data_IF_777188076537
#
_entry.id   IF_777188076537
#
_cell.length_a   1.000
_cell.length_b   1.000
_cell.length_c   1.000
_cell.angle_alpha   90.00
_cell.angle_beta   90.00
_cell.angle_gamma   90.00
#
_symmetry.space_group_name_H-M   'P 1'
#
loop_
_entity.id
_entity.type
_entity.pdbx_description
1 polymer ?
#
# COMPACT_ATOMS: atom_id res chain seq x y z
N UNK A 1 2.06 3.69 -21.76
CA UNK A 1 1.17 4.67 -22.30
C UNK A 1 1.49 5.86 -21.40
N UNK A 2 1.78 7.13 -22.79
CA UNK A 2 2.07 8.57 -22.39
C UNK A 2 0.72 9.28 -21.78
N UNK A 3 0.86 10.45 -21.25
CA UNK A 3 0.25 11.28 -21.02
C UNK A 3 -0.86 12.00 -22.23
N UNK A 4 -0.28 11.89 -23.20
CA UNK A 4 -1.42 12.12 -24.44
C UNK A 4 -2.44 10.75 -24.80
N UNK A 5 -1.83 9.90 -25.10
CA UNK A 5 -2.89 8.84 -24.77
C UNK A 5 -3.77 8.89 -23.52
N UNK A 6 -3.20 8.83 -22.17
CA UNK A 6 -3.73 9.09 -21.13
C UNK A 6 -4.94 10.28 -21.07
N UNK A 7 -4.51 10.95 -21.39
CA UNK A 7 -5.81 12.47 -21.56
C UNK A 7 -6.76 11.88 -22.55
N UNK A 8 -6.29 11.68 -23.77
CA UNK A 8 -7.13 11.01 -24.67
C UNK A 8 -8.69 10.08 -24.14
N UNK A 9 -8.42 9.00 -23.27
CA UNK A 9 -8.87 7.90 -22.27
C UNK A 9 -9.76 8.72 -21.37
N UNK A 10 -9.81 10.16 -21.08
CA UNK A 10 -10.17 11.02 -20.49
C UNK A 10 -11.82 11.74 -21.41
N UNK A 11 -11.31 11.77 -22.43
CA UNK A 11 -11.69 12.56 -23.21
C UNK A 11 -13.22 11.87 -23.95
N UNK A 12 -14.60 12.51 -23.52
CA UNK A 12 -15.76 11.82 -24.19
C UNK A 12 -15.66 10.65 -25.08
N UNK A 13 -15.06 10.56 -25.84
CA UNK A 13 -14.63 9.61 -26.94
C UNK A 13 -14.01 8.09 -26.35
N UNK A 14 -12.89 8.28 -25.45
CA UNK A 14 -12.04 8.12 -24.91
C UNK A 14 -13.47 6.87 -23.91
N UNK A 15 -13.68 7.73 -23.33
CA UNK A 15 -14.88 6.97 -22.21
C UNK A 15 -15.72 5.96 -22.64
N UNK A 16 -16.28 6.61 -23.82
CA UNK A 16 -17.48 5.72 -24.80
C UNK A 16 -16.55 4.78 -25.07
N UNK A 17 -15.38 4.79 -25.53
CA UNK A 17 -14.60 3.22 -25.84
C UNK A 17 -15.00 1.89 -24.58
N UNK A 18 -14.06 3.02 -23.77
CA UNK A 18 -13.99 2.43 -22.54
C UNK A 18 -15.16 1.41 -22.05
N UNK A 19 -16.28 2.36 -22.14
CA UNK A 19 -17.82 1.59 -21.75
C UNK A 19 -18.01 0.76 -22.78
N UNK A 20 -18.07 1.31 -24.16
CA UNK A 20 -18.43 -0.21 -24.89
C UNK A 20 -17.79 -1.45 -24.86
N UNK A 21 -16.33 -1.09 -24.17
CA UNK A 21 -15.18 -2.18 -24.31
C UNK A 21 -15.64 -3.00 -23.37
N UNK A 22 -15.83 -2.43 -22.33
CA UNK A 22 -16.03 -3.09 -21.00
C UNK A 22 -17.54 -4.02 -20.52
N UNK A 23 -18.56 -3.63 -21.54
CA UNK A 23 -19.77 -4.69 -21.70
C UNK A 23 -19.10 -5.68 -22.03
N UNK A 24 -18.25 -6.65 -22.23
CA UNK A 24 -18.26 -7.96 -22.02
C UNK A 24 -16.53 -7.94 -21.60
N UNK A 25 -17.04 -9.11 -20.74
CA UNK A 25 -15.71 -9.26 -20.15
C UNK A 25 -14.37 -9.52 -20.88
N UNK A 26 -13.68 -8.77 -20.70
CA UNK A 26 -11.95 -9.68 -21.46
C UNK A 26 -11.53 -10.85 -20.35
N UNK A 27 -11.23 -11.70 -21.68
CA UNK A 27 -10.92 -12.81 -21.40
C UNK A 27 -9.87 -13.46 -22.25
N UNK A 28 -9.20 -14.69 -22.13
CA UNK A 28 -8.21 -14.80 -22.88
C UNK A 28 -8.67 -15.48 -24.55
N UNK A 29 -9.84 -16.12 -24.30
CA UNK A 29 -10.65 -16.14 -25.68
C UNK A 29 -10.51 -14.92 -26.44
N UNK A 30 -11.46 -14.05 -26.25
CA UNK A 30 -12.03 -12.97 -26.84
C UNK A 30 -11.12 -11.52 -26.95
N UNK A 31 -9.70 -11.74 -26.15
CA UNK A 31 -9.08 -10.79 -25.99
C UNK A 31 -8.46 -10.32 -27.43
N UNK A 32 -7.91 -11.06 -28.64
CA UNK A 32 -7.39 -11.03 -29.71
C UNK A 32 -8.64 -10.46 -30.98
N UNK A 33 -9.85 -10.48 -30.86
CA UNK A 33 -10.74 -10.37 -31.09
C UNK A 33 -11.32 -8.72 -30.94
N UNK A 34 -11.28 -8.57 -29.87
CA UNK A 34 -11.62 -7.28 -29.16
C UNK A 34 -10.50 -6.17 -29.59
N UNK A 35 -9.28 -6.57 -29.31
CA UNK A 35 -8.14 -6.12 -29.80
C UNK A 35 -7.98 -5.38 -31.65
N UNK A 36 -8.02 -6.77 -32.43
CA UNK A 36 -8.38 -6.35 -33.74
C UNK A 36 -9.84 -5.00 -34.12
N UNK A 37 -10.66 -5.56 -33.26
CA UNK A 37 -12.09 -4.69 -33.39
C UNK A 37 -11.35 -2.90 -33.07
N UNK A 38 -10.88 -2.90 -32.17
CA UNK A 38 -10.53 -1.65 -31.43
C UNK A 38 -9.69 -1.03 -32.52
N UNK A 39 -8.85 -1.62 -33.18
CA UNK A 39 -7.47 -1.17 -34.11
C UNK A 39 -8.29 -1.25 -35.44
N UNK A 40 -9.45 -1.12 -36.10
CA UNK A 40 -10.23 -0.52 -37.21
C UNK A 40 -10.64 0.65 -37.42
N UNK A 41 -10.56 1.05 -35.85
CA UNK A 41 -11.40 2.83 -35.35
C UNK A 41 -10.41 3.67 -34.79
N UNK A 42 -9.45 2.90 -34.18
CA UNK A 42 -8.23 3.65 -33.49
C UNK A 42 -7.13 3.76 -33.63
N UNK A 43 -6.07 4.67 -33.59
CA UNK A 43 -4.67 4.70 -33.62
C UNK A 43 -4.32 3.80 -32.46
N UNK A 44 -2.97 2.77 -32.82
CA UNK A 44 -2.72 1.53 -32.12
C UNK A 44 -2.58 1.74 -30.78
N UNK A 45 -1.94 2.93 -30.55
CA UNK A 45 -1.46 2.94 -29.12
C UNK A 45 -3.06 3.47 -28.10
N UNK A 46 -3.84 3.99 -28.66
CA UNK A 46 -5.56 4.35 -28.23
C UNK A 46 -5.86 3.06 -27.72
N UNK A 47 -5.56 1.77 -29.32
CA UNK A 47 -6.44 0.52 -28.89
C UNK A 47 -5.90 0.01 -27.88
N UNK A 48 -4.33 -0.18 -27.52
CA UNK A 48 -3.71 -0.83 -26.67
C UNK A 48 -4.03 -0.33 -25.12
N UNK A 49 -4.31 1.27 -25.07
CA UNK A 49 -4.64 1.86 -23.59
C UNK A 49 -6.03 1.81 -22.91
N UNK A 50 -7.09 0.92 -23.91
CA UNK A 50 -8.49 0.90 -24.06
C UNK A 50 -8.07 -0.78 -23.14
N UNK A 51 -7.94 -1.57 -24.41
CA UNK A 51 -7.36 -2.98 -24.05
C UNK A 51 -6.79 -3.13 -22.62
N UNK A 52 -5.78 -2.71 -22.13
CA UNK A 52 -4.47 -2.31 -21.20
C UNK A 52 -5.55 -2.35 -19.85
N UNK A 53 -6.49 -0.82 -20.04
CA UNK A 53 -7.15 -0.29 -18.55
C UNK A 53 -8.68 -1.07 -18.42
N UNK A 54 -9.13 -1.47 -19.73
CA UNK A 54 -10.20 -2.82 -18.83
C UNK A 54 -9.86 -4.24 -18.55
N UNK A 55 -8.76 -4.22 -18.66
CA UNK A 55 -8.25 -5.87 -18.36
C UNK A 55 -7.57 -5.66 -16.94
N UNK A 56 -6.92 -4.16 -16.59
CA UNK A 56 -6.24 -3.86 -15.09
C UNK A 56 -7.67 -3.63 -14.01
N UNK A 57 -9.22 -3.03 -14.86
CA UNK A 57 -9.96 -2.91 -13.96
C UNK A 57 -10.98 -4.00 -13.61
N UNK A 58 -10.70 -4.87 -14.15
CA UNK A 58 -11.11 -6.12 -13.84
C UNK A 58 -10.39 -6.64 -12.87
N UNK A 59 -8.77 -6.91 -12.96
CA UNK A 59 -7.95 -7.24 -11.64
C UNK A 59 -8.14 -6.59 -10.68
N UNK A 60 -8.18 -5.12 -10.14
CA UNK A 60 -8.42 -4.04 -9.67
C UNK A 60 -9.52 -4.16 -8.70
N UNK A 61 -10.57 -4.91 -9.48
CA UNK A 61 -12.11 -5.19 -8.36
C UNK A 61 -11.76 -6.20 -7.46
N UNK A 62 -10.57 -6.83 -6.72
CA UNK A 62 -9.84 -7.91 -6.04
C UNK A 62 -9.71 -6.34 -4.97
N UNK A 63 -8.99 -5.46 -5.36
CA UNK A 63 -8.01 -4.40 -4.33
C UNK A 63 -9.21 -3.14 -4.23
N UNK A 64 -10.26 -2.60 -5.29
CA UNK A 64 -11.02 -1.28 -5.05
C UNK A 64 -11.87 -1.65 -5.37
N UNK A 65 -13.41 -1.01 -4.97
CA UNK A 65 -14.95 -1.24 -4.86
C UNK A 65 -15.01 -0.46 -6.09
N UNK A 66 -14.45 0.62 -6.68
CA UNK A 66 -14.53 1.71 -7.87
C UNK A 66 -13.94 1.29 -8.66
N UNK A 67 -13.20 0.40 -8.84
CA UNK A 67 -11.77 -0.18 -10.11
C UNK A 67 -12.67 -0.15 -11.35
N UNK A 68 -13.60 0.00 -11.72
CA UNK A 68 -14.27 0.06 -13.04
C UNK A 68 -14.58 1.18 -13.57
N UNK A 69 -13.72 2.36 -12.80
CA UNK A 69 -13.85 3.81 -13.26
C UNK A 69 -12.51 4.19 -12.88
N UNK A 70 -11.28 3.29 -12.57
CA UNK A 70 -9.88 3.89 -12.40
C UNK A 70 -9.27 3.55 -13.13
N UNK A 71 -7.77 4.17 -12.90
CA UNK A 71 -7.04 3.82 -13.83
C UNK A 71 -5.86 3.28 -13.49
N UNK A 72 -5.27 2.31 -14.37
CA UNK A 72 -3.81 1.77 -13.58
C UNK A 72 -2.60 1.56 -14.66
N UNK A 73 -1.86 1.59 -14.38
CA UNK A 73 -0.46 0.60 -14.75
C UNK A 73 -0.69 -0.84 -14.06
N UNK A 74 0.14 -1.77 -15.40
CA UNK A 74 0.05 -3.45 -14.54
C UNK A 74 1.18 -3.00 -13.37
N UNK A 75 2.26 -2.82 -13.43
CA UNK A 75 3.17 -2.24 -12.65
C UNK A 75 2.50 -2.09 -11.65
N UNK A 76 2.09 -1.14 -11.43
CA UNK A 76 1.48 0.07 -10.18
C UNK A 76 0.25 -0.68 -9.81
N UNK A 77 -0.44 -1.24 -9.86
CA UNK A 77 -1.75 -1.80 -9.52
C UNK A 77 -1.08 -3.35 -9.09
N UNK A 78 -0.03 -3.96 -9.25
CA UNK A 78 0.29 -4.84 -8.95
C UNK A 78 0.77 -4.52 -7.14
N UNK A 79 1.50 -3.52 -7.28
CA UNK A 79 2.56 -2.59 -5.77
C UNK A 79 1.20 -1.62 -5.05
N UNK A 80 0.19 -1.22 -5.90
CA UNK A 80 -0.55 -0.78 -4.88
C UNK A 80 -1.66 -1.65 -3.94
N UNK A 81 -1.31 -0.47 -2.79
CA UNK A 81 -2.33 -1.06 -1.14
C UNK A 81 -3.71 -1.21 -1.96
N UNK A 82 -4.36 -2.30 -0.90
CA UNK A 82 -5.79 -2.16 -1.18
C UNK A 82 -6.39 -1.17 0.11
N UNK A 83 -7.93 -0.99 -0.37
CA UNK A 83 -8.92 0.18 0.04
C UNK A 83 -8.89 -0.43 1.65
N UNK A 84 -9.06 -1.94 2.50
CA UNK A 84 -9.22 -1.90 3.43
C UNK A 84 -7.91 -1.60 4.62
N UNK A 85 -6.45 -1.80 3.45
CA UNK A 85 -5.21 -1.62 4.65
C UNK A 85 -5.14 0.29 4.67
N UNK A 86 -5.23 0.74 3.37
CA UNK A 86 -5.00 2.05 3.13
C UNK A 86 -6.04 2.90 4.20
N UNK A 87 -7.18 2.31 4.16
CA UNK A 87 -8.22 2.95 5.16
C UNK A 87 -7.81 2.76 6.59
N UNK A 88 -7.78 2.08 7.25
CA UNK A 88 -6.99 1.68 8.30
C UNK A 88 -5.92 2.43 9.01
N UNK A 89 -4.94 2.71 7.96
CA UNK A 89 -3.74 3.57 8.33
C UNK A 89 -3.66 4.68 8.20
N UNK A 90 -4.84 5.37 7.29
CA UNK A 90 -5.31 6.91 7.10
C UNK A 90 -6.15 6.85 8.58
N UNK A 91 -6.18 6.28 9.05
CA UNK A 91 -7.22 6.13 10.75
C UNK A 91 -5.91 7.08 11.73
N UNK A 92 -4.69 6.41 11.23
CA UNK A 92 -3.58 6.77 11.88
C UNK A 92 -3.33 8.40 12.30
N UNK A 93 -3.30 8.86 10.59
CA UNK A 93 -2.70 10.38 10.76
C UNK A 93 -3.99 11.06 10.78
N UNK A 94 -5.44 10.16 11.18
CA UNK A 94 -6.44 11.45 11.00
C UNK A 94 -7.15 11.59 12.64
N UNK A 95 -6.39 10.55 13.14
CA UNK A 95 -6.57 10.81 15.14
C UNK A 95 -5.19 11.91 15.12
N UNK A 96 -4.54 11.70 14.45
CA UNK A 96 -3.29 12.77 15.01
C UNK A 96 -3.61 14.12 14.36
N UNK A 97 -4.44 14.14 13.11
CA UNK A 97 -5.08 15.36 13.03
C UNK A 97 -4.85 16.49 11.91
N UNK A 98 -3.97 15.57 11.27
CA UNK A 98 -3.04 15.79 10.10
C UNK A 98 -4.32 16.84 9.46
N UNK A 99 -3.85 18.00 8.96
CA UNK A 99 -4.69 18.44 7.54
C UNK A 99 -3.88 18.60 6.48
N UNK A 100 -2.81 18.40 6.27
CA UNK A 100 -2.31 18.02 5.00
C UNK A 100 -0.95 17.12 5.00
N UNK A 101 -1.03 15.92 3.95
CA UNK A 101 -0.02 15.08 3.79
C UNK A 101 0.45 14.82 3.24
N UNK A 102 2.02 14.48 2.44
CA UNK A 102 2.55 14.05 1.87
C UNK A 102 2.57 12.56 1.14
N UNK A 103 1.70 12.20 0.27
CA UNK A 103 2.26 10.92 -0.22
C UNK A 103 3.71 10.59 -0.88
N UNK A 104 4.97 10.57 -0.28
CA UNK A 104 5.86 9.97 -0.91
C UNK A 104 5.81 8.64 -1.69
N UNK A 105 5.82 9.13 -3.65
CA UNK A 105 6.32 7.96 -4.21
C UNK A 105 4.70 7.02 -4.34
N UNK A 106 3.92 8.26 -4.42
CA UNK A 106 2.48 7.76 -4.63
C UNK A 106 1.72 6.87 -5.66
N UNK A 107 2.14 6.91 -6.49
CA UNK A 107 1.95 5.77 -7.62
C UNK A 107 0.86 6.25 -8.58
N UNK A 108 0.04 5.28 -8.54
CA UNK A 108 -1.61 5.80 -9.03
C UNK A 108 -2.05 5.86 -7.97
N UNK A 109 -2.00 6.64 -6.91
CA UNK A 109 -2.62 6.91 -5.56
C UNK A 109 -3.43 6.06 -4.69
N UNK A 110 -3.09 4.99 -4.73
CA UNK A 110 -3.53 3.99 -4.05
C UNK A 110 -3.72 4.24 -2.82
N UNK A 111 -2.54 4.71 -2.28
CA UNK A 111 -2.28 4.81 -0.27
C UNK A 111 -3.10 6.66 -0.08
N UNK A 112 -2.89 7.35 -1.33
CA UNK A 112 -3.76 8.70 -1.39
C UNK A 112 -5.19 8.66 -1.62
N UNK A 113 -5.75 7.67 -2.05
CA UNK A 113 -7.18 7.62 -2.29
C UNK A 113 -7.59 7.88 -0.43
N UNK A 114 -7.22 6.95 0.43
CA UNK A 114 -7.48 6.60 1.99
C UNK A 114 -6.89 8.07 2.62
N UNK A 115 -5.52 8.50 2.44
CA UNK A 115 -5.16 9.50 2.85
C UNK A 115 -6.29 10.65 2.66
N UNK A 116 -6.60 10.96 1.05
CA UNK A 116 -7.76 11.75 0.79
C UNK A 116 -8.73 12.41 1.50
N UNK A 117 -9.33 11.28 1.73
CA UNK A 117 -10.70 11.26 2.90
C UNK A 117 -10.76 11.15 4.04
N UNK A 118 -9.44 11.47 4.34
CA UNK A 118 -9.00 12.36 5.86
C UNK A 118 -8.34 13.63 5.69
N UNK A 119 -7.63 13.73 5.10
CA UNK A 119 -7.18 14.95 4.80
C UNK A 119 -6.93 15.81 3.69
N UNK A 120 -6.12 16.72 3.18
CA UNK A 120 -5.42 17.11 1.84
C UNK A 120 -4.31 16.66 1.12
N UNK A 121 -4.08 16.04 0.38
CA UNK A 121 -2.61 15.20 0.11
C UNK A 121 -1.74 15.85 -0.98
N UNK A 122 -0.36 16.13 -0.40
CA UNK A 122 0.17 16.20 -2.25
C UNK A 122 1.09 14.71 -2.56
N UNK A 123 0.88 14.81 -3.49
CA UNK A 123 1.26 12.96 -4.04
C UNK A 123 2.67 13.23 -5.00
N UNK A 124 3.73 12.97 -4.28
CA UNK A 124 4.71 13.66 -4.73
C UNK A 124 5.15 11.70 -5.78
N UNK A 125 5.50 12.18 -6.79
CA UNK A 125 5.95 10.70 -7.81
C UNK A 125 7.08 11.49 -9.02
N UNK A 126 7.92 10.50 -9.22
CA UNK A 126 8.70 10.66 -11.47
C UNK A 126 7.75 10.35 -11.80
N UNK A 127 6.91 9.90 -11.42
CA UNK A 127 6.08 9.23 -13.13
C UNK A 127 4.82 9.96 -13.41
N UNK A 128 4.93 11.36 -14.41
CA UNK A 128 3.64 11.94 -14.60
C UNK A 128 2.57 11.26 -15.13
N UNK A 129 2.48 10.00 -15.99
CA UNK A 129 1.71 9.77 -16.33
C UNK A 129 1.04 8.70 -14.73
N UNK A 130 1.60 8.42 -14.14
CA UNK A 130 1.54 7.91 -12.65
C UNK A 130 0.53 9.05 -11.76
N UNK A 131 1.20 10.15 -11.55
CA UNK A 131 0.36 11.29 -11.03
C UNK A 131 -1.04 11.65 -11.82
N UNK A 132 -0.80 11.66 -12.52
CA UNK A 132 -2.32 11.70 -13.81
C UNK A 132 -2.73 11.07 -13.88
N UNK A 133 -2.72 9.30 -13.51
CA UNK A 133 -3.73 8.44 -13.22
C UNK A 133 -4.50 8.94 -11.53
N UNK A 134 -3.15 9.05 -10.30
CA UNK A 134 -3.55 9.22 -9.37
C UNK A 134 -4.92 10.33 -9.03
N UNK A 135 -4.20 11.07 -9.46
CA UNK A 135 -5.57 12.17 -9.71
C UNK A 135 -6.72 11.99 -9.96
N UNK A 136 -7.19 11.25 -10.98
CA UNK A 136 -8.27 10.64 -11.72
C UNK A 136 -9.21 9.46 -10.42
N UNK A 137 -7.91 8.83 -9.70
CA UNK A 137 -7.83 7.74 -9.09
C UNK A 137 -8.81 8.20 -8.02
N UNK A 138 -8.31 9.13 -7.18
CA UNK A 138 -8.71 10.11 -5.96
C UNK A 138 -9.51 10.86 -5.83
N UNK A 139 -9.76 11.64 -7.11
CA UNK A 139 -11.03 12.10 -7.15
C UNK A 139 -12.12 11.02 -7.30
N UNK A 140 -12.01 9.65 -8.06
CA UNK A 140 -13.07 8.80 -7.72
C UNK A 140 -13.90 8.87 -6.13
N UNK A 141 -12.82 8.91 -5.24
CA UNK A 141 -12.91 8.40 -3.87
C UNK A 141 -13.18 9.48 -3.12
N UNK A 142 -12.44 10.99 -3.18
CA UNK A 142 -12.66 11.77 -2.46
C UNK A 142 -12.93 13.31 -2.97
N UNK A 143 -13.39 13.07 -4.19
CA UNK A 143 -14.26 14.29 -4.91
C UNK A 143 -12.40 15.23 -5.22
N UNK A 144 -13.32 16.58 -5.86
CA UNK A 144 -11.89 17.31 -6.39
C UNK A 144 -11.45 18.33 -5.43
N UNK A 145 -9.92 18.48 -5.72
CA UNK A 145 -9.40 19.51 -4.47
C UNK A 145 -8.90 18.79 -3.52
N UNK A 146 -9.00 17.52 -3.47
CA UNK A 146 -8.01 16.53 -2.36
C UNK A 146 -6.77 15.99 -2.51
N UNK A 147 -6.60 16.20 -3.50
CA UNK A 147 -5.42 15.93 -3.90
C UNK A 147 -4.34 16.68 -4.96
N UNK A 148 -3.01 17.31 -4.86
CA UNK A 148 -2.00 17.83 -5.49
C UNK A 148 -1.00 17.05 -5.56
N UNK A 149 -0.92 16.91 -7.23
CA UNK A 149 0.45 16.38 -7.74
C UNK A 149 1.83 17.10 -7.60
N UNK A 150 2.53 16.70 -7.52
CA UNK A 150 3.61 16.54 -7.33
C UNK A 150 4.64 15.96 -8.30
N UNK A 151 5.55 16.79 -9.77
CA UNK A 151 6.12 16.06 -9.88
C UNK A 151 7.57 15.92 -9.59
N UNK A 152 8.34 14.60 -8.62
CA UNK A 152 9.78 15.28 -8.29
C UNK A 152 10.17 14.29 -8.18
N UNK A 153 11.69 14.37 -8.06
CA UNK A 153 12.64 13.40 -7.55
C UNK A 153 12.88 13.56 -5.99
N UNK A 154 12.19 12.85 -5.45
CA UNK A 154 12.10 12.58 -4.13
C UNK A 154 14.02 12.72 -3.69
N UNK A 155 15.03 12.75 -4.18
CA UNK A 155 16.25 12.51 -3.96
C UNK A 155 16.63 14.02 -4.28
N UNK A 156 15.90 14.73 -4.74
CA UNK A 156 16.56 16.33 -4.84
C UNK A 156 15.14 17.11 -4.27
N UNK A 157 14.23 16.68 -3.71
CA UNK A 157 13.47 17.75 -2.96
C UNK A 157 13.44 18.07 -1.58
N UNK A 158 13.79 19.38 -0.94
CA UNK A 158 14.06 19.57 0.00
C UNK A 158 12.59 19.45 0.95
N UNK A 159 12.45 18.62 2.14
CA UNK A 159 11.11 18.38 3.25
C UNK A 159 10.28 19.35 3.02
N UNK A 160 9.21 18.71 2.88
CA UNK A 160 7.83 19.76 2.25
C UNK A 160 7.15 20.01 3.32
N UNK A 161 6.49 21.43 3.50
CA UNK A 161 5.67 22.18 4.46
C UNK A 161 4.56 21.54 4.56
N UNK A 162 4.92 20.57 5.17
CA UNK A 162 3.19 19.45 5.25
C UNK A 162 2.87 19.22 6.92
N UNK A 163 1.95 18.75 7.12
CA UNK A 163 1.71 17.95 8.57
C UNK A 163 2.40 16.63 9.07
N UNK A 164 2.43 15.64 7.87
CA UNK A 164 2.57 14.58 8.12
C UNK A 164 3.18 13.51 6.60
N UNK A 165 3.78 13.57 6.61
CA UNK A 165 4.27 11.94 5.64
C UNK A 165 3.81 10.73 5.87
N UNK A 166 3.68 10.38 4.60
CA UNK A 166 4.00 8.87 4.62
C UNK A 166 4.53 8.67 3.24
N UNK A 167 5.54 7.77 3.31
CA UNK A 167 6.73 7.09 2.27
C UNK A 167 6.31 5.76 1.82
N UNK A 168 6.24 5.52 0.61
CA UNK A 168 5.99 4.62 -0.31
C UNK A 168 7.10 4.36 -0.90
N UNK A 169 8.68 3.82 -0.51
CA UNK A 169 9.16 3.15 -1.60
C UNK A 169 9.52 2.41 -2.58
N UNK A 170 9.21 2.46 -3.86
CA UNK A 170 9.72 1.39 -4.45
C UNK A 170 10.76 -0.19 -4.40
N UNK A 171 10.08 -0.86 -4.24
CA UNK A 171 10.77 -2.11 -3.61
C UNK A 171 11.21 -3.55 -4.35
N UNK A 172 10.90 -2.87 -5.72
CA UNK A 172 11.44 -3.39 -7.00
C UNK A 172 12.54 -2.24 -7.58
N UNK A 173 13.93 -2.96 -8.36
CA UNK A 173 14.74 -2.15 -9.39
C UNK A 173 14.32 -2.06 -10.62
N UNK A 174 14.82 -1.51 -11.52
CA UNK A 174 14.35 -1.19 -12.66
C UNK A 174 14.19 -2.40 -13.75
N UNK A 175 14.83 -3.69 -13.42
CA UNK A 175 14.39 -4.78 -14.19
C UNK A 175 13.27 -5.75 -13.27
N UNK A 176 12.79 -4.96 -12.32
CA UNK A 176 11.85 -5.32 -11.16
C UNK A 176 12.03 -7.05 -10.46
N UNK A 177 13.44 -6.81 -10.09
CA UNK A 177 14.10 -7.99 -9.56
C UNK A 177 13.54 -7.05 -7.76
N UNK A 178 13.02 -8.07 -6.80
CA UNK A 178 12.83 -8.06 -5.08
C UNK A 178 13.32 -7.09 -5.06
N UNK A 179 13.65 -6.57 -3.94
CA UNK A 179 14.48 -5.58 -3.23
C UNK A 179 14.24 -5.87 -1.92
N UNK A 180 14.95 -6.82 -0.92
CA UNK A 180 14.96 -7.08 0.64
C UNK A 180 15.16 -6.31 1.40
N UNK A 181 16.55 -5.65 1.19
CA UNK A 181 16.79 -4.08 2.73
C UNK A 181 16.39 -2.84 1.87
N UNK A 182 15.98 -2.01 3.21
CA UNK A 182 15.36 -0.92 2.97
C UNK A 182 16.44 -0.19 2.83
N UNK A 183 18.07 -0.52 2.59
CA UNK A 183 18.79 0.32 2.03
C UNK A 183 18.94 0.34 0.96
N UNK A 184 18.33 -0.59 -0.51
CA UNK A 184 17.96 -0.79 -1.40
C UNK A 184 16.90 -0.09 -2.15
N UNK A 185 15.87 0.23 -0.87
CA UNK A 185 14.70 0.42 -1.12
C UNK A 185 14.87 1.78 -2.37
N UNK A 186 13.73 2.09 -3.61
CA UNK A 186 14.25 3.46 -4.15
C UNK A 186 13.31 4.15 -4.41
N UNK A 187 12.91 5.18 -3.23
CA UNK A 187 14.67 5.95 -2.38
C UNK A 187 14.88 4.98 -1.34
N UNK A 188 16.30 4.72 -0.57
CA UNK A 188 16.39 4.23 0.33
C UNK A 188 15.55 4.84 1.50
N UNK A 189 14.95 3.82 2.47
CA UNK A 189 14.97 4.11 3.56
C UNK A 189 15.55 5.75 4.66
N UNK A 190 16.93 5.62 4.35
CA UNK A 190 17.53 6.72 5.12
C UNK A 190 17.38 7.87 4.33
N UNK A 191 16.77 8.43 3.14
CA UNK A 191 16.05 9.31 2.54
C UNK A 191 15.21 10.45 3.68
N UNK A 192 14.31 9.52 4.48
CA UNK A 192 13.64 9.91 5.42
C UNK A 192 13.88 10.66 6.36
N UNK A 193 15.42 10.48 6.91
CA UNK A 193 15.44 10.31 7.67
C UNK A 193 16.20 11.85 8.27
N UNK A 194 16.69 12.66 6.74
CA UNK A 194 16.76 14.43 7.16
C UNK A 194 15.28 14.88 7.06
N UNK A 195 14.38 14.06 6.81
CA UNK A 195 12.36 15.20 6.51
C UNK A 195 12.09 14.38 7.98
N UNK A 196 12.17 13.22 9.08
CA UNK A 196 11.71 13.30 10.18
C UNK A 196 11.98 14.39 11.29
N UNK A 197 13.31 14.87 11.12
CA UNK A 197 13.62 16.20 11.80
C UNK A 197 12.49 17.38 11.47
N UNK A 198 12.17 17.43 10.65
CA UNK A 198 11.05 18.46 10.17
C UNK A 198 9.69 18.23 10.38
N UNK A 199 9.43 17.06 10.15
CA UNK A 199 8.07 16.42 10.02
C UNK A 199 8.16 15.00 10.91
N UNK A 200 8.10 15.69 12.14
CA UNK A 200 8.30 14.10 12.80
C UNK A 200 6.56 13.07 12.73
N UNK A 201 5.41 13.57 12.12
CA UNK A 201 5.16 12.73 11.84
C UNK A 201 4.74 11.88 10.76
N UNK A 202 5.54 11.19 10.69
CA UNK A 202 5.76 10.57 9.30
C UNK A 202 5.44 8.52 9.86
N UNK A 203 5.06 8.24 8.91
CA UNK A 203 4.66 6.87 8.41
C UNK A 203 5.45 5.87 7.14
N UNK A 204 6.24 4.92 7.05
CA UNK A 204 7.01 4.28 6.30
C UNK A 204 6.35 3.30 5.98
N UNK A 205 5.86 2.52 4.36
CA UNK A 205 5.23 1.52 4.04
C UNK A 205 6.93 0.60 4.06
N UNK A 206 6.88 -0.60 4.47
CA UNK A 206 7.99 -1.74 4.37
C UNK A 206 7.73 -3.07 4.09
N UNK A 207 8.37 -3.56 3.59
CA UNK A 207 8.24 -5.44 3.32
C UNK A 207 7.74 -6.26 4.57
N UNK A 208 7.02 -7.24 4.05
CA UNK A 208 6.74 -8.08 5.36
C UNK A 208 8.17 -8.53 5.72
N UNK A 209 8.94 -8.79 4.95
CA UNK A 209 9.93 -9.54 5.01
C UNK A 209 11.32 -9.06 5.29
N UNK A 210 11.58 -7.47 6.06
CA UNK A 210 12.40 -6.84 6.40
C UNK A 210 12.79 -7.20 7.35
N UNK A 211 14.32 -6.82 7.50
CA UNK A 211 15.02 -7.67 8.59
C UNK A 211 14.64 -6.29 9.61
N UNK A 212 14.65 -6.62 11.00
CA UNK A 212 14.48 -5.95 11.94
C UNK A 212 16.01 -4.82 12.21
N UNK A 213 17.20 -5.67 11.90
CA UNK A 213 18.16 -4.99 12.66
C UNK A 213 18.67 -3.81 11.61
N UNK A 214 17.71 -3.93 10.15
CA UNK A 214 18.04 -2.39 9.75
C UNK A 214 17.06 -1.58 9.94
N UNK A 215 15.95 -1.47 10.76
CA UNK A 215 14.83 -0.68 11.26
C UNK A 215 15.00 -0.02 12.53
N UNK A 216 15.05 1.67 12.74
CA UNK A 216 15.46 2.88 13.19
C UNK A 216 14.39 2.07 14.75
N UNK A 217 15.41 2.46 15.78
CA UNK A 217 15.22 2.42 16.84
C UNK A 217 13.72 2.95 17.58
N UNK A 218 13.45 3.95 16.89
CA UNK A 218 12.45 4.70 17.25
C UNK A 218 11.69 4.72 17.07
N UNK A 219 10.90 3.83 15.81
CA UNK A 219 9.94 3.35 15.13
C UNK A 219 9.28 2.39 16.06
N UNK A 220 8.12 2.49 15.83
CA UNK A 220 6.93 1.64 16.28
C UNK A 220 6.45 0.68 14.56
N UNK A 221 6.82 -0.38 15.00
CA UNK A 221 7.01 -1.32 13.94
C UNK A 221 5.44 -2.12 13.86
N UNK A 222 4.81 -1.82 12.89
CA UNK A 222 3.55 -2.62 13.03
C UNK A 222 3.20 -3.60 11.52
N UNK A 223 3.10 -5.10 11.28
CA UNK A 223 2.72 -5.84 10.63
C UNK A 223 1.21 -5.95 10.45
N UNK A 224 1.01 -5.72 9.20
CA UNK A 224 -0.77 -5.78 9.02
C UNK A 224 -0.95 -7.11 7.80
N UNK A 225 -2.14 -8.05 8.45
CA UNK A 225 -2.57 -9.18 7.58
C UNK A 225 -3.60 -8.77 7.08
N UNK A 226 -4.25 -9.19 6.09
CA UNK A 226 -5.56 -9.33 5.50
C UNK A 226 -6.08 -10.51 4.97
N UNK A 227 -6.88 -11.14 5.95
CA UNK A 227 -7.54 -12.19 5.66
C UNK A 227 -6.49 -13.06 5.72
N UNK A 228 -5.51 -13.50 6.48
CA UNK A 228 -4.84 -14.50 6.89
C UNK A 228 -3.23 -14.05 6.20
N UNK A 229 -3.29 -13.09 5.67
CA UNK A 229 -1.68 -13.01 4.30
C UNK A 229 -1.18 -11.48 4.68
N UNK A 230 -0.38 -11.88 5.48
CA UNK A 230 0.54 -10.59 5.64
C UNK A 230 1.04 -9.71 4.48
N UNK A 231 0.17 -8.38 4.36
CA UNK A 231 0.84 -7.53 3.32
C UNK A 231 1.67 -6.93 3.64
N UNK A 232 2.09 -6.26 4.36
CA UNK A 232 2.96 -5.33 4.52
C UNK A 232 3.61 -4.83 6.10
N UNK A 233 4.29 -4.28 6.13
CA UNK A 233 4.88 -3.49 7.34
C UNK A 233 4.46 -1.83 7.15
N UNK A 234 4.12 -1.55 8.33
CA UNK A 234 4.56 -0.01 8.68
C UNK A 234 5.20 0.41 9.79
N UNK A 235 6.53 1.71 9.34
CA UNK A 235 7.13 2.33 10.51
C UNK A 235 5.98 3.68 10.76
N UNK A 236 5.65 3.34 12.30
CA UNK A 236 5.23 5.01 12.65
C UNK A 236 6.22 5.64 13.42
N UNK A 237 6.73 6.85 13.29
CA UNK A 237 6.90 7.97 14.06
C UNK A 237 6.71 8.41 14.75
N UNK A 238 7.49 9.14 15.86
CA UNK A 238 6.39 10.70 16.43
C UNK A 238 5.46 10.73 17.02
N UNK A 239 4.35 11.73 16.56
CA UNK A 239 3.40 11.61 17.14
C UNK A 239 2.46 10.38 16.51
N UNK A 240 2.91 9.78 15.55
CA UNK A 240 2.63 8.60 14.98
C UNK A 240 2.59 7.20 15.70
N UNK A 241 3.44 7.14 16.33
CA UNK A 241 3.59 6.22 17.38
C UNK A 241 2.57 6.01 18.53
N UNK A 242 2.39 5.05 18.71
CA UNK A 242 1.47 4.65 19.93
C UNK A 242 1.72 4.04 21.28
N UNK A 243 3.10 4.18 21.17
CA UNK A 243 4.19 3.67 22.67
C UNK A 243 4.51 2.28 22.51
N UNK A 244 3.79 1.25 21.63
CA UNK A 244 4.61 0.25 21.84
C UNK A 244 5.47 -0.14 20.28
N UNK A 245 6.51 -0.81 20.70
CA UNK A 245 7.52 -0.92 20.06
C UNK A 245 7.12 -1.73 18.59
N UNK A 246 6.10 -2.59 19.16
CA UNK A 246 5.82 -3.90 17.81
C UNK A 246 4.38 -3.70 18.01
N UNK A 247 3.45 -4.15 16.89
CA UNK A 247 2.60 -4.61 16.74
C UNK A 247 2.24 -5.77 15.63
N UNK A 248 1.30 -5.64 15.96
CA UNK A 248 0.36 -7.02 15.00
C UNK A 248 -0.82 -6.60 14.41
N UNK A 249 -1.40 -5.99 13.53
CA UNK A 249 -3.22 -6.14 12.90
C UNK A 249 -3.36 -7.19 11.93
N UNK A 250 -4.84 -7.52 12.24
CA UNK A 250 -5.14 -8.20 11.29
C UNK A 250 -6.66 -7.51 10.85
N UNK A 251 -6.60 -7.29 9.49
CA UNK A 251 -8.01 -7.27 9.21
C UNK A 251 -9.06 -7.92 8.22
N UNK A 252 -10.11 -7.91 8.35
CA UNK A 252 -10.85 -6.78 7.73
C UNK A 252 -11.24 -6.57 9.64
N UNK A 253 -11.07 -7.27 10.38
CA UNK A 253 -11.72 -7.24 11.67
C UNK A 253 -11.05 -6.12 12.63
N UNK A 254 -10.05 -5.82 12.28
CA UNK A 254 -9.14 -4.65 13.00
C UNK A 254 -8.50 -5.08 14.29
N UNK A 255 -8.58 -6.67 14.70
CA UNK A 255 -7.96 -7.06 15.66
C UNK A 255 -6.66 -6.25 16.00
N UNK A 256 -6.01 -5.60 17.10
CA UNK A 256 -4.81 -5.83 17.13
C UNK A 256 -3.78 -6.22 18.41
N UNK A 257 -2.57 -6.76 18.46
CA UNK A 257 -1.61 -7.25 19.18
C UNK A 257 -0.91 -6.27 19.58
N UNK A 258 -0.26 -5.66 20.58
CA UNK A 258 0.73 -4.53 20.73
C UNK A 258 1.97 -5.44 21.90
N UNK A 259 3.43 -5.12 21.77
CA UNK A 259 4.10 -5.35 22.29
C UNK A 259 3.71 -4.83 23.84
N UNK A 260 3.42 -5.83 24.68
CA UNK A 260 3.97 -5.69 26.37
C UNK A 260 4.52 -6.35 26.96
N UNK A 261 5.99 -5.80 27.91
CA UNK A 261 6.76 -6.73 28.38
C UNK A 261 6.44 -7.64 29.34
N UNK A 262 7.01 -8.94 29.53
CA UNK A 262 6.52 -9.99 30.26
C UNK A 262 7.39 -11.27 30.21
N UNK A 263 6.80 -12.53 31.27
CA UNK A 263 7.41 -13.05 31.39
C UNK A 263 7.54 -14.03 30.52
N UNK A 264 8.99 -14.60 29.80
CA UNK A 264 8.51 -15.63 28.62
C UNK A 264 8.02 -17.19 28.98
N UNK A 265 7.46 -17.32 27.81
CA UNK A 265 6.43 -18.46 27.85
C UNK A 265 7.19 -19.99 27.81
N UNK A 266 6.63 -20.82 28.76
CA UNK A 266 7.63 -22.26 29.18
C UNK A 266 7.19 -23.17 27.43
N UNK A 267 7.94 -24.01 27.32
CA UNK A 267 7.76 -24.56 26.04
C UNK A 267 7.46 -26.21 26.42
N UNK A 268 6.16 -26.58 26.21
CA UNK A 268 5.79 -27.62 26.50
C UNK A 268 5.40 -28.97 25.30
N UNK A 269 5.51 -30.42 25.45
CA UNK A 269 4.71 -31.43 24.56
C UNK A 269 3.51 -30.67 24.48
N UNK A 270 2.73 -31.03 22.92
CA UNK A 270 1.30 -30.60 22.42
C UNK A 270 0.24 -31.24 23.58
N UNK A 271 -0.42 -30.35 23.79
CA UNK A 271 -1.73 -30.82 24.58
C UNK A 271 -2.97 -30.90 23.62
N UNK A 272 -4.13 -30.46 24.40
CA UNK A 272 -5.66 -30.84 23.55
C UNK A 272 -6.01 -29.76 22.93
N UNK A 273 -5.37 -28.36 22.67
CA UNK A 273 -5.61 -27.56 21.43
C UNK A 273 -3.56 -27.16 20.76
N UNK A 274 -4.22 -26.95 19.26
CA UNK A 274 -3.38 -26.32 18.39
C UNK A 274 -3.67 -24.94 17.90
N UNK A 275 -2.78 -24.11 18.07
CA UNK A 275 -2.99 -22.66 17.23
C UNK A 275 -1.67 -22.65 16.58
N UNK A 276 -2.41 -22.12 15.63
CA UNK A 276 -1.03 -21.59 14.54
C UNK A 276 -1.55 -19.52 14.71
N UNK A 277 -0.28 -19.00 14.72
CA UNK A 277 -0.93 -17.36 15.28
C UNK A 277 -0.68 -17.17 13.64
N UNK A 278 -1.20 -16.18 13.46
CA UNK A 278 -1.16 -15.24 12.20
C UNK A 278 0.02 -14.83 11.86
N UNK A 279 0.59 -14.58 10.54
CA UNK A 279 1.33 -14.51 9.84
C UNK A 279 2.10 -13.03 10.59
N UNK A 280 1.51 -11.84 10.25
CA UNK A 280 1.40 -10.78 11.14
C UNK A 280 2.10 -10.52 12.80
N UNK A 281 1.42 -11.63 13.35
CA UNK A 281 1.71 -11.47 14.85
C UNK A 281 3.08 -12.60 14.84
N UNK A 282 3.68 -13.40 14.09
CA UNK A 282 4.77 -13.55 13.94
C UNK A 282 5.68 -12.90 13.41
N UNK A 283 5.58 -12.30 12.41
CA UNK A 283 6.44 -11.24 11.83
C UNK A 283 6.36 -9.73 13.12
N UNK A 284 5.42 -9.60 13.65
CA UNK A 284 5.78 -8.23 14.36
C UNK A 284 6.77 -9.23 15.78
N UNK A 285 6.82 -10.38 16.10
CA UNK A 285 7.38 -11.57 17.14
C UNK A 285 6.85 -11.29 18.56
N UNK A 286 5.33 -11.17 18.18
CA UNK A 286 4.52 -11.23 19.39
C UNK A 286 3.69 -12.64 19.67
N UNK A 287 4.66 -14.30 19.15
CA UNK A 287 4.08 -15.04 19.86
C UNK A 287 3.59 -15.45 20.71
N UNK A 288 4.55 -15.08 21.98
CA UNK A 288 4.82 -14.84 23.26
C UNK A 288 3.89 -14.29 23.83
N UNK A 289 3.72 -12.91 23.35
CA UNK A 289 2.05 -11.82 23.74
C UNK A 289 0.79 -12.98 23.75
N UNK A 290 0.38 -13.17 22.47
CA UNK A 290 -0.39 -13.93 21.88
C UNK A 290 -0.94 -15.25 22.99
N UNK A 291 0.53 -16.31 23.30
CA UNK A 291 0.55 -17.21 24.19
C UNK A 291 -0.22 -16.83 25.82
N UNK A 292 0.43 -15.60 26.05
CA UNK A 292 0.23 -15.17 27.49
C UNK A 292 -1.32 -14.85 27.26
N UNK A 293 -1.91 -14.08 26.57
CA UNK A 293 -3.34 -13.40 26.71
C UNK A 293 -4.09 -14.91 26.55
N UNK A 294 -3.44 -15.70 25.63
CA UNK A 294 -4.25 -17.38 25.44
C UNK A 294 -4.34 -17.94 26.58
N UNK A 295 -3.94 -17.68 27.81
CA UNK A 295 -2.80 -19.03 28.26
C UNK A 295 -2.49 -20.42 27.78
N UNK A 296 -1.78 -20.24 26.81
CA UNK A 296 -1.19 -21.02 25.95
C UNK A 296 0.23 -20.89 26.31
N UNK A 297 1.10 -22.47 25.74
CA UNK A 297 2.26 -22.19 25.85
C UNK A 297 3.22 -22.53 24.64
N UNK A 298 4.33 -22.12 24.50
CA UNK A 298 5.40 -23.02 22.86
C UNK A 298 5.20 -24.50 22.49
N UNK A 299 4.75 -25.10 21.50
CA UNK A 299 5.18 -26.13 21.85
C UNK A 299 6.81 -26.51 21.27
N UNK A 300 7.44 -25.32 20.71
CA UNK A 300 8.88 -25.60 20.76
C UNK A 300 9.33 -24.06 20.62
N UNK A 301 10.83 -23.67 20.76
CA UNK A 301 11.20 -22.56 20.98
C UNK A 301 11.39 -21.72 19.61
N UNK A 302 11.65 -22.39 18.75
CA UNK A 302 12.13 -21.98 17.39
C UNK A 302 10.98 -21.39 16.20
N UNK A 303 9.52 -22.48 16.52
CA UNK A 303 8.51 -22.27 15.73
C UNK A 303 7.43 -21.92 16.24
N UNK A 304 6.43 -21.21 15.55
CA UNK A 304 5.49 -20.06 16.31
C UNK A 304 4.14 -20.87 17.00
N UNK A 305 4.06 -21.96 16.43
CA UNK A 305 2.92 -22.96 17.28
C UNK A 305 2.49 -22.86 18.60
N UNK A 306 1.57 -22.51 19.24
CA UNK A 306 1.00 -22.77 20.55
C UNK A 306 0.01 -23.99 20.77
N UNK A 307 0.33 -24.02 22.08
CA UNK A 307 -1.01 -24.98 22.69
C UNK A 307 -1.47 -24.80 24.18
N UNK A 308 -2.43 -25.65 24.29
CA UNK A 308 -3.23 -25.49 25.69
C UNK A 308 -3.97 -26.86 25.81
#
# INVERSE_FOLDING_TARGET
MDLDTFSWLLTAAGQQVLAETAVTPLTPHNHLHIASQLRQRLASEQAQAVLETVLLRQKAAAKFSRAAVMYFTRAALEQASGEVIGAYRAQRFARFGAAWIADLGCGVGGDALALAARAAVMGVDLDAVRLAMARENVQVYAGDGRFQPLQADLRQLAPLPVDALFFDPARRDAHGRRLFSVHEYQPPLSLIDGWRAKVAATAVKISPGVDYAELPPDAEVEFISLAGEVKEGVLWFGPLHSGAARRATLLPGGHTLAYEPGEAVAVTPPQGYLYEPDGAVIRAHLVEELARRLGATKINAEIAYLTA
#
